data_IF_102358754586
#
_entry.id   IF_102358754586
#
_cell.length_a   1.000
_cell.length_b   1.000
_cell.length_c   1.000
_cell.angle_alpha   90.00
_cell.angle_beta   90.00
_cell.angle_gamma   90.00
#
_symmetry.space_group_name_H-M   'P 1'
#
loop_
_entity.id
_entity.type
_entity.pdbx_description
1 polymer ?
#
# COMPACT_ATOMS: atom_id res chain seq x y z
N UNK A 1 30.90 44.51 -21.66
CA UNK A 1 30.22 44.78 -20.83
C UNK A 1 29.20 43.36 -20.39
N UNK A 2 29.98 42.40 -19.25
CA UNK A 2 29.61 41.49 -19.20
C UNK A 2 28.24 41.82 -18.13
N UNK A 3 27.07 41.14 -18.11
CA UNK A 3 25.62 41.37 -17.39
C UNK A 3 24.91 40.05 -17.32
N UNK A 4 25.72 38.69 -16.67
CA UNK A 4 25.01 38.28 -15.56
C UNK A 4 24.02 37.10 -16.23
N UNK A 5 24.46 36.24 -16.28
CA UNK A 5 23.57 34.82 -16.48
C UNK A 5 22.86 34.56 -14.83
N UNK A 6 21.78 34.57 -15.06
CA UNK A 6 20.64 34.22 -13.97
C UNK A 6 20.01 33.05 -14.53
N UNK A 7 21.25 32.12 -13.90
CA UNK A 7 21.32 30.83 -13.62
C UNK A 7 21.17 30.16 -12.22
N UNK A 8 19.91 29.24 -12.03
CA UNK A 8 20.41 28.50 -10.97
C UNK A 8 19.23 29.00 -9.67
N UNK A 9 17.99 29.20 -10.04
CA UNK A 9 17.64 28.43 -8.21
C UNK A 9 16.20 27.71 -8.70
N UNK A 10 16.27 26.77 -9.85
CA UNK A 10 14.99 25.92 -10.19
C UNK A 10 15.49 24.75 -8.53
N UNK A 11 14.94 25.57 -7.57
CA UNK A 11 14.81 24.21 -6.68
C UNK A 11 14.52 22.58 -6.77
N UNK A 12 15.10 21.99 -7.64
CA UNK A 12 14.64 20.56 -7.44
C UNK A 12 14.65 20.12 -5.79
N UNK A 13 13.42 20.38 -5.83
CA UNK A 13 12.67 20.15 -4.43
C UNK A 13 12.18 18.16 -5.20
N UNK A 14 14.05 17.76 -4.34
CA UNK A 14 13.79 16.01 -4.37
C UNK A 14 12.72 15.72 -3.63
N UNK A 15 11.50 14.97 -4.32
CA UNK A 15 10.45 14.93 -3.72
C UNK A 15 11.08 13.24 -3.70
N UNK A 16 11.41 13.56 -2.13
CA UNK A 16 11.65 11.80 -1.14
C UNK A 16 10.62 11.04 -1.40
N UNK A 17 10.24 9.67 -2.35
CA UNK A 17 9.76 9.38 -1.93
C UNK A 17 9.07 8.89 -0.77
N UNK A 18 7.47 9.03 -0.34
CA UNK A 18 6.97 8.46 0.82
C UNK A 18 7.92 7.43 1.49
N UNK A 19 7.58 7.12 2.38
CA UNK A 19 8.14 5.78 3.32
C UNK A 19 6.96 5.38 3.77
N UNK A 20 6.09 4.06 3.61
CA UNK A 20 5.50 3.42 4.52
C UNK A 20 5.84 1.73 5.06
N UNK A 21 5.03 1.41 6.05
CA UNK A 21 5.48 0.10 6.57
C UNK A 21 4.45 -0.63 5.76
N UNK A 22 5.12 -1.68 5.14
CA UNK A 22 4.45 -2.95 4.12
C UNK A 22 4.44 -4.32 5.20
N UNK A 23 3.33 -4.82 5.18
CA UNK A 23 3.31 -6.33 5.47
C UNK A 23 1.87 -6.42 5.35
N UNK A 24 1.40 -7.75 4.61
CA UNK A 24 0.43 -8.53 4.20
C UNK A 24 -0.19 -9.82 5.45
N UNK A 25 -0.95 -10.24 5.32
CA UNK A 25 -1.47 -11.20 5.48
C UNK A 25 -2.45 -11.26 4.62
N UNK A 26 -1.91 -12.79 3.89
CA UNK A 26 -3.25 -13.48 3.31
C UNK A 26 -3.43 -14.81 3.77
N UNK A 27 -5.01 -15.11 4.05
CA UNK A 27 -5.42 -16.34 4.10
C UNK A 27 -6.67 -16.45 2.98
N UNK A 28 -6.06 -18.25 2.40
CA UNK A 28 -6.90 -18.47 1.64
C UNK A 28 -7.79 -19.93 2.19
N UNK A 29 -8.70 -19.68 1.94
CA UNK A 29 -10.49 -20.72 2.14
C UNK A 29 -11.00 -21.24 1.47
N UNK A 30 -11.01 -22.70 1.44
CA UNK A 30 -11.62 -23.64 0.35
C UNK A 30 -12.12 -24.56 0.67
N UNK A 31 -13.45 -23.85 0.37
CA UNK A 31 -14.91 -24.65 1.17
C UNK A 31 -15.57 -25.40 -0.28
N UNK A 32 -15.83 -26.41 0.05
CA UNK A 32 -16.61 -27.55 -1.23
C UNK A 32 -17.80 -28.05 0.11
N UNK A 33 -19.19 -27.72 -1.06
CA UNK A 33 -20.19 -27.61 -0.63
C UNK A 33 -20.65 -26.88 1.01
N UNK A 34 -20.04 -25.65 1.05
CA UNK A 34 -20.65 -25.15 2.22
C UNK A 34 -19.25 -25.40 3.04
N UNK A 35 -18.51 -26.30 3.48
CA UNK A 35 -17.99 -26.79 4.37
C UNK A 35 -16.35 -26.25 4.01
N UNK A 36 -15.46 -25.71 4.77
CA UNK A 36 -14.39 -25.46 5.05
C UNK A 36 -13.68 -26.75 4.89
N UNK A 37 -12.73 -27.05 3.91
CA UNK A 37 -11.74 -28.22 3.60
C UNK A 37 -10.80 -28.05 3.74
N UNK A 38 -9.87 -26.57 3.68
CA UNK A 38 -8.75 -25.98 3.48
C UNK A 38 -8.43 -24.58 3.57
N UNK A 39 -8.06 -24.32 4.91
CA UNK A 39 -7.47 -22.99 5.18
C UNK A 39 -6.11 -22.99 5.25
N UNK A 40 -5.34 -22.05 4.65
CA UNK A 40 -4.05 -21.43 4.51
C UNK A 40 -3.86 -20.10 5.15
N UNK A 41 -2.97 -19.82 5.47
CA UNK A 41 -2.47 -18.44 6.39
C UNK A 41 -0.93 -18.22 5.71
N UNK A 42 -0.51 -17.48 5.38
CA UNK A 42 0.36 -17.02 4.55
C UNK A 42 0.72 -15.18 4.97
N UNK A 43 1.99 -14.91 5.86
CA UNK A 43 2.64 -13.90 6.30
C UNK A 43 3.83 -13.37 6.08
N UNK A 44 3.97 -12.39 5.21
CA UNK A 44 4.75 -11.40 4.52
C UNK A 44 5.20 -9.85 4.99
N UNK A 45 6.48 -9.85 5.51
CA UNK A 45 6.95 -8.75 6.37
C UNK A 45 7.61 -8.22 5.69
N UNK A 46 8.14 -7.12 5.47
CA UNK A 46 8.93 -6.39 4.52
C UNK A 46 9.67 -4.85 5.07
N UNK A 47 8.67 -4.49 6.33
CA UNK A 47 9.20 -3.21 7.15
C UNK A 47 8.87 -1.89 6.56
N UNK A 48 10.05 -1.01 6.25
CA UNK A 48 9.42 0.44 5.56
C UNK A 48 10.43 0.51 4.18
N UNK A 49 9.33 0.79 3.51
CA UNK A 49 10.10 0.94 2.23
C UNK A 49 9.35 2.44 1.13
N UNK A 50 10.32 2.74 0.35
CA UNK A 50 9.49 3.70 -0.40
C UNK A 50 8.41 3.56 -1.03
N UNK A 51 7.84 4.70 -1.39
CA UNK A 51 6.47 4.25 -2.33
C UNK A 51 7.04 4.75 -3.90
N UNK A 52 6.44 4.14 -4.75
CA UNK A 52 6.63 4.46 -6.18
C UNK A 52 5.55 5.46 -6.35
N UNK A 53 6.30 5.96 -6.89
CA UNK A 53 6.06 7.71 -7.60
C UNK A 53 4.45 8.52 -7.94
N UNK A 54 3.54 7.31 -8.33
CA UNK A 54 2.41 7.39 -7.99
C UNK A 54 1.35 7.25 -6.68
N UNK A 55 2.22 6.11 -6.16
CA UNK A 55 1.74 5.74 -4.91
C UNK A 55 1.80 7.13 -3.37
N UNK A 56 0.60 7.69 -2.91
CA UNK A 56 1.22 9.09 -2.21
C UNK A 56 0.48 8.88 -1.04
N UNK A 57 -0.04 7.91 -0.41
CA UNK A 57 -0.58 7.66 1.00
C UNK A 57 -0.02 6.19 1.30
N UNK A 58 0.63 6.08 2.68
CA UNK A 58 0.29 5.02 3.73
C UNK A 58 -0.88 4.70 4.22
N UNK A 59 -1.33 3.13 3.77
CA UNK A 59 -2.42 2.84 4.11
C UNK A 59 -2.37 1.08 4.96
N UNK A 60 -2.96 1.37 6.06
CA UNK A 60 -4.00 0.16 6.77
C UNK A 60 -4.79 -0.11 6.05
N UNK A 61 -5.14 -1.48 5.58
CA UNK A 61 -6.09 -1.86 4.55
C UNK A 61 -6.74 -2.96 5.53
N UNK A 62 -7.91 -3.37 5.68
CA UNK A 62 -8.84 -4.31 5.71
C UNK A 62 -8.51 -6.09 4.88
N UNK A 63 -9.31 -7.00 5.27
CA UNK A 63 -9.16 -7.95 4.07
C UNK A 63 -10.10 -7.80 2.98
N UNK A 64 -9.57 -7.54 2.07
CA UNK A 64 -10.11 -7.64 0.81
C UNK A 64 -9.59 -8.64 0.24
N UNK A 65 -10.68 -8.79 -1.00
CA UNK A 65 -10.25 -10.46 -1.92
C UNK A 65 -8.77 -9.64 -2.80
N UNK A 66 -7.80 -11.18 -3.13
CA UNK A 66 -6.58 -10.99 -3.97
C UNK A 66 -6.98 -10.29 -5.03
N UNK A 67 -8.36 -10.87 -6.05
CA UNK A 67 -8.75 -10.29 -7.06
C UNK A 67 -8.80 -8.67 -7.25
N UNK A 68 -9.39 -8.40 -6.21
CA UNK A 68 -9.93 -6.99 -6.23
C UNK A 68 -8.52 -5.84 -5.82
N UNK A 69 -7.62 -6.59 -4.92
CA UNK A 69 -6.16 -6.28 -4.42
C UNK A 69 -5.34 -5.96 -5.86
N UNK A 70 -5.52 -6.34 -6.73
CA UNK A 70 -4.67 -6.96 -8.02
C UNK A 70 -5.23 -5.46 -8.46
N UNK A 71 -6.63 -5.15 -8.68
CA UNK A 71 -6.86 -3.87 -9.54
C UNK A 71 -6.37 -2.56 -9.08
N UNK A 72 -5.74 -2.42 -7.67
CA UNK A 72 -5.73 -1.18 -7.45
C UNK A 72 -3.95 -1.20 -8.11
N UNK A 73 -3.59 0.55 -7.72
CA UNK A 73 -2.23 0.53 -8.40
C UNK A 73 -0.84 -0.23 -7.60
N UNK A 74 -1.32 -0.01 -6.41
CA UNK A 74 -0.19 -1.06 -5.23
C UNK A 74 -0.19 -2.75 -5.67
N UNK A 75 -1.06 -3.08 -6.10
CA UNK A 75 -1.31 -4.55 -6.53
C UNK A 75 -0.22 -4.81 -8.18
N UNK A 76 -0.34 -3.68 -8.88
CA UNK A 76 -0.05 -3.57 -10.21
C UNK A 76 1.33 -3.05 -10.22
N UNK A 77 1.99 -2.28 -9.21
CA UNK A 77 2.81 -1.57 -9.02
C UNK A 77 4.04 -3.26 -9.10
N UNK A 78 5.49 -2.68 -9.29
CA UNK A 78 6.38 -3.74 -9.84
C UNK A 78 7.39 -3.81 -8.17
N UNK A 79 6.90 -3.25 -7.17
CA UNK A 79 7.62 -3.55 -5.96
C UNK A 79 8.03 -4.88 -5.32
N UNK A 80 8.72 -5.63 -4.59
CA UNK A 80 8.61 -6.56 -4.02
C UNK A 80 7.76 -7.03 -3.71
N UNK A 81 6.70 -6.47 -2.82
CA UNK A 81 5.95 -6.58 -2.26
C UNK A 81 4.68 -6.71 -3.13
N UNK A 82 4.43 -6.11 -3.84
CA UNK A 82 3.01 -6.12 -4.92
C UNK A 82 3.55 -7.41 -5.96
N UNK A 83 4.57 -7.78 -6.42
CA UNK A 83 4.96 -8.96 -6.99
C UNK A 83 4.65 -10.63 -5.62
N UNK A 84 5.04 -10.37 -4.65
CA UNK A 84 5.08 -10.65 -3.85
C UNK A 84 3.56 -11.85 -3.76
N UNK A 85 3.16 -10.78 -3.48
CA UNK A 85 1.37 -11.16 -3.19
C UNK A 85 0.78 -11.51 -4.91
N UNK A 86 1.15 -11.01 -5.70
CA UNK A 86 0.06 -11.43 -6.83
C UNK A 86 -0.10 -12.58 -7.27
N UNK A 87 0.81 -13.88 -7.00
CA UNK A 87 0.53 -15.11 -7.14
C UNK A 87 -0.39 -15.57 -6.03
N UNK A 88 -0.73 -14.94 -5.33
CA UNK A 88 -1.85 -15.65 -4.07
C UNK A 88 -2.93 -15.09 -4.20
N UNK A 89 -3.49 -16.14 -3.64
CA UNK A 89 -5.61 -16.30 -4.04
C UNK A 89 -6.22 -15.78 -2.55
N UNK A 90 -6.83 -15.91 -2.29
CA UNK A 90 -8.28 -15.72 -1.49
C UNK A 90 -8.21 -14.38 -0.73
N UNK A 91 -7.72 -14.28 0.42
CA UNK A 91 -8.38 -12.01 1.06
C UNK A 91 -6.67 -12.37 1.59
N UNK A 92 -6.30 -10.61 1.62
CA UNK A 92 -5.17 -10.19 1.85
C UNK A 92 -5.39 -8.95 2.87
N UNK A 93 -4.76 -8.62 4.30
CA UNK A 93 -5.04 -7.55 4.78
C UNK A 93 -3.64 -7.04 5.38
N UNK A 94 -3.09 -5.68 5.26
CA UNK A 94 -1.92 -5.40 5.59
C UNK A 94 -1.70 -3.68 5.88
N UNK A 95 -0.63 -3.51 5.76
CA UNK A 95 0.15 -1.94 5.03
C UNK A 95 0.81 -1.78 3.92
N UNK A 96 0.54 -1.03 3.78
CA UNK A 96 1.40 -0.46 2.26
C UNK A 96 0.87 0.66 1.55
N UNK A 97 1.92 1.58 0.48
CA UNK A 97 1.62 2.70 0.15
C UNK A 97 0.65 2.29 -0.87
N UNK A 98 -0.38 3.16 -1.19
CA UNK A 98 -1.46 2.83 -2.25
C UNK A 98 -1.37 4.55 -2.96
N UNK A 99 -2.51 4.63 -3.86
CA UNK A 99 -2.51 6.30 -4.28
C UNK A 99 -4.23 6.70 -3.85
N UNK A 100 -4.33 8.18 -4.11
CA UNK A 100 -5.38 8.64 -3.41
C UNK A 100 -6.28 8.08 -3.83
N UNK A 101 -6.91 7.85 -5.17
CA UNK A 101 -7.92 7.07 -5.51
C UNK A 101 -8.36 5.87 -5.30
N UNK A 102 -7.51 5.12 -5.15
CA UNK A 102 -7.06 3.33 -4.62
C UNK A 102 -8.25 3.61 -2.97
N UNK A 103 -7.24 4.28 -1.92
CA UNK A 103 -7.54 4.93 -1.02
C UNK A 103 -8.59 5.30 -0.31
N UNK A 104 -9.24 6.08 -1.36
CA UNK A 104 -11.08 6.05 -1.22
C UNK A 104 -11.72 5.21 -1.88
N UNK A 105 -11.28 4.30 -2.77
CA UNK A 105 -11.83 3.19 -3.30
C UNK A 105 -11.85 2.21 -2.12
N UNK A 106 -11.17 2.16 -1.32
CA UNK A 106 -11.01 1.19 -0.41
C UNK A 106 -11.78 1.33 1.08
N UNK A 107 -12.41 2.47 0.80
CA UNK A 107 -12.61 3.65 2.14
C UNK A 107 -11.89 3.63 3.31
N UNK A 108 -11.06 3.71 3.14
CA UNK A 108 -9.95 4.15 3.62
C UNK A 108 -9.92 5.68 4.62
N UNK A 109 -10.40 5.60 5.94
CA UNK A 109 -10.49 6.75 6.41
C UNK A 109 -8.98 7.31 6.82
N UNK A 110 -9.46 8.97 6.31
CA UNK A 110 -7.90 9.88 6.51
C UNK A 110 -8.09 9.72 7.59
N UNK A 111 -7.02 9.71 8.25
CA UNK A 111 -5.81 10.20 9.89
C UNK A 111 -4.90 10.67 9.79
N UNK A 112 -4.46 11.36 10.68
CA UNK A 112 -3.14 11.63 10.78
C UNK A 112 -1.64 10.37 11.28
N UNK A 113 -2.08 9.50 11.86
CA UNK A 113 -1.89 8.21 11.88
C UNK A 113 -2.88 7.12 11.77
N UNK A 114 -2.37 5.80 10.97
CA UNK A 114 -2.96 4.75 11.35
C UNK A 114 -2.97 3.77 11.95
N UNK A 115 -3.31 3.22 13.01
CA UNK A 115 -2.86 2.17 14.02
C UNK A 115 -3.22 0.95 13.51
N UNK A 116 -2.80 -0.31 14.16
CA UNK A 116 -3.50 -1.60 13.65
C UNK A 116 -5.29 -2.04 14.40
N UNK A 117 -5.22 -0.94 15.41
CA UNK A 117 -7.00 -1.29 16.07
C UNK A 117 -7.90 -0.49 15.33
N UNK A 118 -7.24 0.42 14.20
CA UNK A 118 -8.56 0.83 13.34
C UNK A 118 -9.87 -0.06 13.27
N UNK A 119 -11.19 0.00 13.30
CA UNK A 119 -12.37 -0.59 12.58
C UNK A 119 -11.95 -0.46 11.35
N UNK A 120 -11.97 0.35 10.52
CA UNK A 120 -12.07 0.81 9.37
C UNK A 120 -10.58 0.53 8.65
N UNK A 121 -10.40 0.64 6.99
CA UNK A 121 -9.40 0.73 6.71
C UNK A 121 -8.75 2.13 6.94
N UNK A 122 -7.54 2.46 7.20
CA UNK A 122 -7.51 3.97 7.49
C UNK A 122 -6.36 4.02 5.98
N UNK A 123 -6.03 5.98 6.05
CA UNK A 123 -5.21 6.62 4.89
C UNK A 123 -3.91 7.50 5.85
N UNK A 124 -3.12 7.58 5.44
CA UNK A 124 -2.20 8.89 5.92
C UNK A 124 -0.95 9.47 4.63
N UNK A 125 -0.64 10.10 4.64
CA UNK A 125 0.36 10.81 3.95
C UNK A 125 1.79 11.47 4.55
N UNK A 126 1.83 10.77 5.83
CA UNK A 126 3.41 11.56 6.56
C UNK A 126 4.43 9.97 6.15
N UNK A 127 5.52 9.75 6.39
CA UNK A 127 6.43 8.79 6.36
C UNK A 127 5.94 7.95 7.25
N UNK A 128 6.16 6.58 7.39
CA UNK A 128 5.50 5.69 8.57
C UNK A 128 4.64 6.03 9.21
N UNK A 129 3.49 6.34 8.91
CA UNK A 129 2.08 6.33 9.41
C UNK A 129 1.43 5.88 9.52
N UNK A 130 1.61 4.33 9.05
CA UNK A 130 1.03 3.28 8.86
C UNK A 130 0.65 2.36 10.26
#
# INVERSE_FOLDING_TARGET
MISTLLFTSLLLSAASALKCSHNATVVNDVFQRGVLITSSTSRYEFGVMGCSWNLNRCVSFKAMDMSFFRTLDVGRDLSPFANMLRSSEGKVTGRSCMSQADAERIFAQTAARCTSTMARSCSCATDNCN
#
